data_IF_663206827595
#
_entry.id   IF_663206827595
#
_cell.length_a   1.000
_cell.length_b   1.000
_cell.length_c   1.000
_cell.angle_alpha   90.00
_cell.angle_beta   90.00
_cell.angle_gamma   90.00
#
_symmetry.space_group_name_H-M   'P 1'
#
loop_
_entity.id
_entity.type
_entity.pdbx_description
1 polymer ?
#
# COMPACT_ATOMS: atom_id res chain seq x y z
N UNK A 1 20.22 -6.65 19.39
CA UNK A 1 18.57 -7.49 19.21
C UNK A 1 18.26 -7.20 17.83
N UNK A 2 18.27 -8.26 17.28
CA UNK A 2 17.69 -8.65 15.91
C UNK A 2 16.32 -8.29 15.32
N UNK A 3 16.49 -6.94 14.61
CA UNK A 3 15.32 -6.68 14.23
C UNK A 3 14.38 -7.45 13.55
N UNK A 4 13.37 -7.84 14.28
CA UNK A 4 12.53 -9.00 13.28
C UNK A 4 12.13 -8.54 12.21
N UNK A 5 12.14 -7.94 11.01
CA UNK A 5 11.28 -7.70 9.88
C UNK A 5 10.61 -8.60 10.14
N UNK A 6 9.15 -8.52 10.04
CA UNK A 6 8.15 -9.52 9.74
C UNK A 6 8.58 -9.41 8.47
N UNK A 7 8.46 -10.34 7.09
CA UNK A 7 8.62 -10.79 6.07
C UNK A 7 7.50 -10.46 5.73
N UNK A 8 7.04 -9.47 5.27
CA UNK A 8 6.03 -9.29 4.93
C UNK A 8 5.67 -10.21 3.16
N UNK A 9 4.88 -11.13 2.90
CA UNK A 9 4.90 -11.99 2.01
C UNK A 9 3.86 -10.99 1.13
N UNK A 10 5.33 -10.59 -0.21
CA UNK A 10 5.02 -9.74 -1.14
C UNK A 10 3.76 -10.77 -2.25
N UNK A 11 2.57 -10.55 -1.98
CA UNK A 11 1.26 -11.01 -2.94
C UNK A 11 1.22 -10.25 -4.26
N UNK A 12 1.35 -10.82 -5.58
CA UNK A 12 1.08 -10.11 -6.71
C UNK A 12 2.29 -11.38 -7.37
N UNK A 13 1.96 -10.36 -8.57
CA UNK A 13 2.75 -11.52 -9.87
C UNK A 13 3.35 -10.51 -10.86
N UNK A 14 4.84 -10.91 -11.15
CA UNK A 14 5.06 -9.94 -12.36
C UNK A 14 4.21 -10.19 -13.99
N UNK A 15 3.88 -8.91 -14.64
CA UNK A 15 3.25 -9.05 -16.26
C UNK A 15 3.79 -10.72 -16.83
N UNK A 16 4.95 -10.82 -16.38
CA UNK A 16 5.61 -12.35 -17.26
C UNK A 16 4.74 -14.02 -16.71
N UNK A 17 4.92 -13.62 -15.59
CA UNK A 17 4.04 -14.36 -14.68
C UNK A 17 2.50 -14.43 -14.68
N UNK A 18 1.91 -13.21 -15.02
CA UNK A 18 0.39 -13.34 -14.94
C UNK A 18 0.26 -14.26 -16.16
N UNK A 19 0.83 -13.54 -17.37
CA UNK A 19 0.92 -14.51 -18.65
C UNK A 19 0.99 -15.95 -18.62
N UNK A 20 2.00 -16.51 -18.06
CA UNK A 20 1.89 -17.89 -18.00
C UNK A 20 0.87 -18.35 -17.09
N UNK A 21 0.22 -17.88 -15.92
CA UNK A 21 -0.72 -17.80 -15.23
C UNK A 21 -2.22 -17.96 -16.33
N UNK A 22 -2.20 -17.34 -17.15
CA UNK A 22 -3.49 -16.92 -17.93
C UNK A 22 -3.14 -18.04 -18.59
N UNK A 23 -2.01 -18.31 -19.80
CA UNK A 23 -1.89 -19.49 -20.47
C UNK A 23 -2.09 -20.78 -19.50
N UNK A 24 -2.09 -21.29 -18.05
CA UNK A 24 -2.32 -22.17 -17.53
C UNK A 24 -3.67 -22.19 -16.99
N UNK A 25 -4.02 -21.19 -16.99
CA UNK A 25 -5.55 -21.20 -16.64
C UNK A 25 -6.79 -21.49 -17.68
N UNK A 26 -6.26 -21.01 -19.36
CA UNK A 26 -6.94 -21.69 -20.33
C UNK A 26 -6.67 -23.28 -20.60
N UNK A 27 -5.24 -23.66 -20.29
CA UNK A 27 -5.14 -25.20 -20.29
C UNK A 27 -6.18 -26.09 -19.29
N UNK A 28 -6.44 -25.64 -18.24
CA UNK A 28 -6.88 -25.97 -17.06
C UNK A 28 -8.52 -25.85 -17.44
N UNK A 29 -8.92 -25.30 -18.38
CA UNK A 29 -10.37 -24.43 -18.52
C UNK A 29 -10.71 -23.55 -17.60
N UNK A 30 -9.99 -23.53 -16.32
CA UNK A 30 -10.38 -21.80 -15.31
C UNK A 30 -10.91 -20.76 -16.41
N UNK A 31 -11.68 -20.32 -15.62
CA UNK A 31 -12.40 -18.37 -15.97
C UNK A 31 -11.70 -17.48 -15.68
N UNK A 32 -11.22 -16.91 -15.88
CA UNK A 32 -10.30 -15.79 -15.17
C UNK A 32 -11.22 -14.62 -16.14
N UNK A 33 -11.56 -14.01 -14.64
CA UNK A 33 -12.86 -12.98 -14.60
C UNK A 33 -12.23 -11.13 -14.79
N UNK A 34 -10.74 -11.31 -14.19
CA UNK A 34 -10.15 -9.98 -13.91
C UNK A 34 -8.92 -10.05 -13.34
N UNK A 35 -8.89 -8.08 -12.80
CA UNK A 35 -7.63 -8.14 -11.80
C UNK A 35 -7.70 -7.85 -11.35
N UNK A 36 -6.63 -8.33 -9.81
CA UNK A 36 -6.92 -7.15 -8.71
C UNK A 36 -5.47 -6.85 -8.12
N UNK A 37 -5.27 -5.41 -8.28
CA UNK A 37 -3.81 -5.13 -7.78
C UNK A 37 -3.84 -3.98 -6.24
N UNK A 38 -2.85 -4.18 -5.37
CA UNK A 38 -3.41 -3.35 -4.31
C UNK A 38 -2.15 -2.33 -4.36
N UNK A 39 -2.19 -0.95 -3.76
CA UNK A 39 -1.24 -0.07 -3.33
C UNK A 39 -1.20 0.10 -1.86
N UNK A 40 0.26 -0.14 -0.73
CA UNK A 40 -0.17 -0.30 0.18
C UNK A 40 -0.45 1.49 1.08
N UNK A 41 -1.33 1.45 1.72
CA UNK A 41 -1.86 2.95 2.38
C UNK A 41 -0.20 3.73 2.99
N UNK A 42 0.28 3.11 2.92
CA UNK A 42 2.09 3.45 3.88
C UNK A 42 3.02 3.93 2.30
N UNK A 43 2.34 4.04 1.02
CA UNK A 43 3.04 4.14 -0.08
C UNK A 43 2.81 6.17 -0.68
N UNK A 44 3.77 6.88 -0.35
CA UNK A 44 3.62 7.95 -0.83
C UNK A 44 3.73 7.92 -2.15
N UNK A 45 3.79 7.45 -3.21
CA UNK A 45 4.45 7.72 -4.86
C UNK A 45 2.91 7.77 -5.85
N UNK A 46 2.41 8.86 -6.05
CA UNK A 46 1.02 8.53 -6.27
C UNK A 46 1.72 7.79 -8.04
N UNK A 47 2.66 7.71 -8.52
CA UNK A 47 2.76 7.00 -9.74
C UNK A 47 2.47 5.22 -9.89
N UNK A 48 2.73 5.09 -8.62
CA UNK A 48 2.28 3.25 -7.78
C UNK A 48 1.11 2.77 -8.29
N UNK A 49 0.14 3.99 -8.23
CA UNK A 49 -1.25 3.70 -8.96
C UNK A 49 -1.21 3.76 -10.71
N UNK A 50 -0.57 4.70 -11.48
CA UNK A 50 -0.36 4.74 -12.81
C UNK A 50 0.45 3.64 -13.20
N UNK A 51 1.10 3.08 -12.67
CA UNK A 51 2.15 1.99 -12.95
C UNK A 51 0.84 0.61 -12.72
N UNK A 52 0.12 0.38 -11.19
CA UNK A 52 -0.69 -1.01 -11.34
C UNK A 52 -1.82 -0.54 -12.77
N UNK A 53 -2.09 0.31 -12.72
CA UNK A 53 -3.28 0.69 -13.69
C UNK A 53 -3.29 0.22 -15.11
N UNK A 54 -1.69 0.64 -15.32
CA UNK A 54 -0.86 0.02 -16.76
C UNK A 54 -0.67 -1.33 -16.53
N UNK A 55 -0.25 -1.68 -15.55
CA UNK A 55 -0.16 -3.36 -15.72
C UNK A 55 -1.43 -4.28 -15.87
N UNK A 56 -2.07 -3.97 -15.22
CA UNK A 56 -3.90 -3.93 -15.06
C UNK A 56 -4.44 -4.17 -16.77
N UNK A 57 -4.03 -3.14 -17.32
CA UNK A 57 -4.19 -3.19 -18.44
C UNK A 57 -3.52 -4.28 -19.62
N UNK A 58 -2.22 -4.20 -19.44
CA UNK A 58 -1.70 -5.24 -20.32
C UNK A 58 -2.11 -6.41 -19.89
N UNK A 59 -2.30 -6.71 -18.41
CA UNK A 59 -2.79 -8.38 -18.32
C UNK A 59 -4.53 -8.33 -18.77
N UNK A 60 -5.35 -7.43 -19.10
CA UNK A 60 -6.45 -7.60 -19.81
C UNK A 60 -6.47 -7.41 -21.13
N UNK A 61 -5.31 -7.14 -21.83
CA UNK A 61 -5.10 -7.54 -23.09
C UNK A 61 -4.37 -8.87 -23.60
N UNK A 62 -4.04 -8.99 -22.76
CA UNK A 62 -3.41 -10.40 -22.74
C UNK A 62 -4.31 -11.50 -22.68
N UNK A 63 -4.96 -11.75 -21.68
CA UNK A 63 -6.57 -12.19 -21.36
C UNK A 63 -7.39 -12.22 -22.41
N UNK A 64 -7.62 -11.07 -23.21
CA UNK A 64 -8.52 -11.35 -24.78
C UNK A 64 -7.83 -11.70 -25.61
N UNK A 65 -5.80 -11.76 -25.64
CA UNK A 65 -5.28 -12.51 -26.85
C UNK A 65 -5.91 -14.21 -26.60
N UNK A 66 -5.78 -14.14 -24.94
CA UNK A 66 -5.99 -16.17 -24.97
C UNK A 66 -7.67 -16.50 -24.89
N UNK A 67 -8.44 -15.44 -25.29
CA UNK A 67 -9.98 -15.69 -25.11
C UNK A 67 -10.77 -15.25 -23.63
N UNK A 68 -10.19 -14.91 -22.82
CA UNK A 68 -11.09 -15.06 -21.99
C UNK A 68 -11.89 -12.98 -21.43
N UNK A 69 -12.79 -13.50 -21.25
CA UNK A 69 -13.71 -12.33 -21.28
C UNK A 69 -13.97 -11.75 -19.30
N UNK A 70 -12.51 -11.41 -19.46
CA UNK A 70 -12.34 -10.33 -18.25
C UNK A 70 -13.65 -8.89 -17.94
N UNK A 71 -14.12 -9.08 -16.83
CA UNK A 71 -15.04 -7.75 -17.12
C UNK A 71 -14.92 -6.96 -15.21
N UNK A 72 -13.91 -7.58 -14.69
CA UNK A 72 -13.67 -6.81 -13.64
C UNK A 72 -12.55 -6.45 -13.08
N UNK A 73 -12.65 -4.97 -12.93
CA UNK A 73 -11.10 -4.41 -12.10
C UNK A 73 -11.16 -4.06 -11.11
N UNK A 74 -10.37 -4.64 -10.19
CA UNK A 74 -10.14 -4.00 -8.80
C UNK A 74 -9.01 -3.72 -8.17
N UNK A 75 -9.21 -2.40 -7.53
CA UNK A 75 -8.18 -1.47 -7.35
C UNK A 75 -7.59 -1.39 -6.18
N UNK A 76 -8.35 -2.48 -5.37
CA UNK A 76 -7.44 -3.25 -3.85
C UNK A 76 -7.97 -1.91 -3.15
N UNK A 77 -7.44 -1.65 -1.79
CA UNK A 77 -7.43 -0.80 -0.75
C UNK A 77 -6.28 0.43 -0.22
N UNK A 78 -5.96 0.29 0.29
CA UNK A 78 -4.86 1.10 1.15
C UNK A 78 -4.72 2.59 1.25
N UNK A 79 -6.56 3.00 1.05
CA UNK A 79 -7.24 4.24 1.33
C UNK A 79 -7.30 4.72 3.05
N UNK A 80 -6.39 5.98 3.18
CA UNK A 80 -6.25 5.89 4.48
C UNK A 80 -7.62 6.42 4.93
N UNK A 81 -8.48 6.56 6.21
CA UNK A 81 -9.41 7.86 6.61
C UNK A 81 -9.34 9.15 6.14
N UNK A 82 -7.97 9.53 5.51
CA UNK A 82 -7.93 11.12 5.48
C UNK A 82 -9.07 11.68 4.41
N UNK A 83 -9.54 12.39 4.07
CA UNK A 83 -10.02 13.51 2.89
C UNK A 83 -8.95 13.35 2.19
N UNK A 84 -8.34 14.25 2.42
CA UNK A 84 -6.77 14.73 1.66
C UNK A 84 -6.25 13.93 0.89
N UNK A 85 -6.18 12.69 1.57
CA UNK A 85 -5.49 11.38 0.76
C UNK A 85 -6.49 11.08 -0.22
N UNK A 86 -7.78 10.71 0.18
CA UNK A 86 -8.72 10.47 -0.80
C UNK A 86 -8.67 11.13 -2.02
N UNK A 87 -8.69 12.72 -1.80
CA UNK A 87 -8.83 13.77 -2.77
C UNK A 87 -7.79 13.88 -4.09
N UNK A 88 -6.45 13.23 -3.20
CA UNK A 88 -4.89 12.93 -3.77
C UNK A 88 -5.34 11.65 -5.16
N UNK A 89 -5.75 10.61 -4.28
CA UNK A 89 -5.40 9.20 -5.23
C UNK A 89 -6.66 9.34 -5.98
N UNK A 90 -7.56 10.02 -5.76
CA UNK A 90 -9.11 10.20 -7.07
C UNK A 90 -8.10 10.91 -7.93
N UNK A 91 -7.48 12.00 -7.81
CA UNK A 91 -6.81 12.87 -8.83
C UNK A 91 -6.19 12.25 -9.83
N UNK A 92 -5.55 11.18 -9.26
CA UNK A 92 -4.71 10.56 -10.27
C UNK A 92 -5.57 9.15 -10.80
N UNK A 93 -6.62 8.43 -10.12
CA UNK A 93 -7.06 6.88 -10.40
C UNK A 93 -7.69 7.40 -11.90
N UNK A 94 -8.93 8.75 -11.44
CA UNK A 94 -9.80 8.83 -12.54
C UNK A 94 -9.72 9.41 -13.66
N UNK A 95 -8.28 9.93 -14.12
CA UNK A 95 -7.76 10.16 -15.74
C UNK A 95 -7.50 8.79 -16.39
N UNK A 96 -6.91 8.22 -15.32
CA UNK A 96 -5.78 6.74 -15.83
C UNK A 96 -7.66 5.81 -16.33
N UNK A 97 -8.41 5.64 -15.27
CA UNK A 97 -9.26 4.58 -15.31
C UNK A 97 -10.48 5.40 -16.69
N UNK A 98 -10.89 6.68 -17.32
CA UNK A 98 -11.17 6.62 -18.42
C UNK A 98 -10.60 6.38 -19.29
N UNK A 99 -8.89 6.41 -19.19
CA UNK A 99 -7.53 6.20 -20.44
C UNK A 99 -7.78 4.80 -20.76
N UNK A 100 -7.84 3.70 -19.85
CA UNK A 100 -7.46 2.24 -19.71
C UNK A 100 -8.85 1.50 -19.87
N UNK A 101 -9.75 1.90 -18.95
CA UNK A 101 -10.89 1.20 -18.40
C UNK A 101 -12.16 2.07 -18.55
N UNK A 102 -12.62 2.85 -19.92
CA UNK A 102 -13.18 3.72 -20.03
C UNK A 102 -14.98 3.05 -20.11
N UNK A 103 -15.94 3.50 -19.74
CA UNK A 103 -17.27 2.86 -19.35
C UNK A 103 -17.72 2.34 -20.52
N UNK A 104 -17.58 2.15 -21.60
CA UNK A 104 -17.91 1.65 -22.67
C UNK A 104 -16.93 0.64 -22.82
N UNK A 105 -16.12 0.30 -22.62
CA UNK A 105 -15.58 -1.03 -22.43
C UNK A 105 -15.96 -2.47 -21.52
N UNK A 106 -17.29 -2.05 -20.86
CA UNK A 106 -18.03 -2.83 -19.74
C UNK A 106 -17.55 -3.25 -18.89
N UNK A 107 -16.14 -2.88 -18.66
CA UNK A 107 -15.43 -3.31 -17.44
C UNK A 107 -15.95 -2.48 -15.83
N UNK A 108 -16.48 -3.94 -14.76
CA UNK A 108 -16.46 -3.33 -13.47
C UNK A 108 -15.98 -2.91 -12.38
N UNK A 109 -15.41 -1.68 -12.76
CA UNK A 109 -14.74 -1.02 -11.41
C UNK A 109 -14.87 -1.36 -10.07
N UNK A 110 -14.36 -1.87 -9.55
CA UNK A 110 -14.42 -1.99 -7.71
C UNK A 110 -13.12 -1.35 -6.76
N UNK A 111 -13.27 -1.56 -5.62
CA UNK A 111 -12.20 -1.33 -4.65
C UNK A 111 -12.58 -2.22 -3.31
N UNK A 112 -11.93 -2.79 -2.31
CA UNK A 112 -11.57 -2.80 -1.32
C UNK A 112 -11.18 -1.72 -0.22
N UNK A 113 -11.74 -0.83 0.28
CA UNK A 113 -11.46 0.17 1.38
C UNK A 113 -12.05 -0.44 2.41
N UNK A 114 -10.70 -0.43 3.23
CA UNK A 114 -10.76 -1.34 4.90
C UNK A 114 -10.58 -0.11 5.57
N UNK A 115 -9.38 0.44 5.73
CA UNK A 115 -9.21 1.36 6.95
C UNK A 115 -9.98 2.99 6.50
N UNK A 116 -10.36 3.43 5.38
CA UNK A 116 -11.03 3.86 4.93
C UNK A 116 -12.05 4.66 5.72
N UNK A 117 -12.82 3.44 5.72
CA UNK A 117 -14.43 3.27 6.36
C UNK A 117 -14.36 3.21 8.09
N UNK A 118 -13.40 2.87 8.60
CA UNK A 118 -13.37 2.86 9.89
C UNK A 118 -12.16 3.36 10.76
N UNK A 119 -11.52 4.38 10.21
CA UNK A 119 -9.93 5.30 10.49
C UNK A 119 -10.88 6.37 11.98
N UNK A 120 -11.41 6.95 11.74
CA UNK A 120 -12.15 7.85 12.57
C UNK A 120 -13.54 7.12 13.71
N UNK A 121 -13.81 5.98 13.60
CA UNK A 121 -15.22 6.27 13.99
C UNK A 121 -14.46 5.53 15.20
N UNK A 122 -13.01 5.01 15.70
CA UNK A 122 -12.85 4.83 17.21
C UNK A 122 -12.19 5.81 17.66
N UNK A 123 -12.22 5.53 19.39
CA UNK A 123 -10.93 6.56 20.15
C UNK A 123 -10.68 6.17 21.12
N UNK A 124 -9.09 5.63 21.02
CA UNK A 124 -8.70 5.08 22.56
C UNK A 124 -8.34 5.63 23.59
N UNK A 125 -8.59 5.79 24.92
CA UNK A 125 -8.66 6.39 26.00
C UNK A 125 -7.80 5.26 26.92
N UNK A 126 -6.90 5.60 27.15
CA UNK A 126 -6.02 4.39 28.34
C UNK A 126 -5.82 5.66 29.51
N UNK A 127 -5.38 4.70 30.45
CA UNK A 127 -5.33 5.52 31.82
C UNK A 127 -3.96 5.47 32.10
N UNK A 128 -3.24 6.35 32.59
CA UNK A 128 -1.38 6.86 33.39
C UNK A 128 -1.68 5.45 34.61
N UNK A 129 -1.03 4.72 34.52
CA UNK A 129 -0.95 3.71 35.57
C UNK A 129 0.24 3.94 36.32
N UNK A 130 1.79 4.49 35.94
CA UNK A 130 2.76 4.30 36.67
C UNK A 130 3.20 5.65 36.06
N UNK A 131 4.36 6.48 36.76
CA UNK A 131 5.09 7.14 36.51
C UNK A 131 6.71 7.30 36.76
N UNK A 132 7.69 7.19 36.51
CA UNK A 132 8.87 7.47 36.98
C UNK A 132 9.63 8.74 36.82
N UNK A 133 10.45 8.91 37.57
CA UNK A 133 10.87 10.59 37.30
C UNK A 133 12.75 9.95 37.02
N UNK A 134 12.78 10.47 35.79
CA UNK A 134 14.12 10.44 35.55
C UNK A 134 15.27 11.88 35.57
N UNK A 135 16.05 11.58 36.40
CA UNK A 135 17.14 12.89 37.02
C UNK A 135 18.08 12.59 36.02
N UNK A 136 18.47 13.79 35.17
CA UNK A 136 19.30 13.68 34.10
C UNK A 136 20.62 14.54 35.26
N UNK A 137 21.67 13.34 35.38
CA UNK A 137 23.04 14.03 36.02
C UNK A 137 23.56 15.21 35.58
N UNK A 138 23.30 16.07 35.82
CA UNK A 138 24.12 17.23 35.81
C UNK A 138 25.56 17.37 35.87
N UNK A 139 26.22 16.12 36.33
CA UNK A 139 27.35 16.12 36.62
C UNK A 139 28.51 15.64 35.65
N UNK A 140 28.48 16.53 34.22
CA UNK A 140 29.59 16.20 33.65
C UNK A 140 29.99 18.24 33.07
N UNK A 141 30.49 18.64 34.12
CA UNK A 141 31.18 20.38 33.90
C UNK A 141 31.45 20.75 35.32
N UNK A 142 32.04 20.31 35.76
CA UNK A 142 32.93 20.97 37.00
C UNK A 142 34.49 20.83 36.90
N UNK A 143 35.17 21.76 35.83
CA UNK A 143 36.30 22.52 35.73
C UNK A 143 37.81 21.15 36.91
N UNK A 144 38.25 20.93 35.72
CA UNK A 144 40.12 21.36 35.32
C UNK A 144 40.21 22.33 36.38
N UNK A 145 40.56 22.33 37.61
CA UNK A 145 41.14 23.83 38.14
C UNK A 145 42.17 22.88 39.22
N UNK A 146 43.32 22.83 38.49
CA UNK A 146 45.29 23.02 39.20
C UNK A 146 44.63 23.25 40.53
N UNK A 147 46.01 22.52 41.87
CA UNK A 147 45.60 23.35 42.78
C UNK A 147 47.65 22.57 42.51
N UNK A 148 48.08 23.46 42.03
CA UNK A 148 49.57 23.15 42.51
C UNK A 148 49.89 23.54 44.20
N UNK A 149 50.41 22.20 44.59
CA UNK A 149 51.87 22.17 45.74
C UNK A 149 52.01 23.07 46.85
N UNK A 150 51.18 23.01 48.01
CA UNK A 150 52.05 23.61 49.20
C UNK A 150 51.85 22.36 50.34
N UNK A 151 53.34 21.75 50.47
CA UNK A 151 53.55 21.10 51.97
C UNK A 151 53.16 19.72 52.40
#
# INVERSE_FOLDING_TARGET
>A
EAQIEEASVTIGCSLKGCRHLLELAKELNVSVAGVTFQVPASCKDPQAYTHALSDARCIFDMGKELGFDMNILDIGGGFSGSEFQLKQVHSVIRPLLEAYFPSESGVSIIAEPGNFFVFSCFTLAVNVIGKKAAYRNLHTSTHDKLTSSDE
#
